data_IF_759446771967
#
_entry.id   IF_759446771967
#
_cell.length_a   1.000
_cell.length_b   1.000
_cell.length_c   1.000
_cell.angle_alpha   90.00
_cell.angle_beta   90.00
_cell.angle_gamma   90.00
#
_symmetry.space_group_name_H-M   'P 1'
#
loop_
_entity.id
_entity.type
_entity.pdbx_description
1 polymer ?
#
# COMPACT_ATOMS: atom_id res chain seq x y z
N UNK A 1 14.64 11.59 -6.42
CA UNK A 1 14.14 11.10 -4.82
C UNK A 1 13.61 10.31 -5.02
N UNK A 2 12.36 9.91 -5.84
CA UNK A 2 11.69 8.58 -5.98
C UNK A 2 12.45 7.71 -5.73
N UNK A 3 13.86 7.24 -6.94
CA UNK A 3 14.06 5.83 -6.20
C UNK A 3 15.24 5.65 -4.99
N UNK A 4 15.50 6.98 -4.88
CA UNK A 4 16.26 6.77 -3.51
C UNK A 4 15.59 6.68 -2.14
N UNK A 5 13.99 6.83 -2.09
CA UNK A 5 12.73 6.51 -1.37
C UNK A 5 12.45 4.92 -1.90
N UNK A 6 12.36 4.48 -3.53
CA UNK A 6 11.93 3.41 -3.09
C UNK A 6 13.05 2.35 -2.74
N UNK A 7 14.98 2.54 -2.95
CA UNK A 7 15.89 2.00 -2.12
C UNK A 7 15.20 1.86 -1.11
N UNK A 8 15.27 2.91 -0.19
CA UNK A 8 14.98 3.03 1.39
C UNK A 8 13.81 2.18 1.75
N UNK A 9 12.83 2.11 0.66
CA UNK A 9 11.69 1.41 0.97
C UNK A 9 12.00 -0.40 1.41
N UNK A 10 13.14 -1.01 0.55
CA UNK A 10 13.72 -2.05 0.73
C UNK A 10 14.11 -2.34 2.19
N UNK A 11 14.92 -0.89 3.12
CA UNK A 11 15.12 -1.32 4.09
C UNK A 11 13.60 -0.96 5.26
N UNK A 12 12.86 -0.47 5.03
CA UNK A 12 11.45 0.02 5.23
C UNK A 12 10.10 -1.04 5.44
N UNK A 13 10.27 -1.93 4.52
CA UNK A 13 9.88 -3.18 4.24
C UNK A 13 9.92 -4.49 4.83
N UNK A 14 11.14 -4.99 4.28
CA UNK A 14 12.15 -6.29 4.72
C UNK A 14 12.28 -6.03 6.01
N UNK A 15 13.13 -4.70 5.85
CA UNK A 15 13.58 -4.58 7.58
C UNK A 15 12.79 -4.96 8.41
N UNK A 16 11.66 -4.56 8.33
CA UNK A 16 10.42 -4.01 9.63
C UNK A 16 9.65 -6.06 9.72
N UNK A 17 10.59 -6.82 9.15
CA UNK A 17 10.06 -8.60 9.32
C UNK A 17 11.25 -8.84 10.90
N UNK A 18 11.99 -7.71 11.38
CA UNK A 18 13.23 -7.62 12.25
C UNK A 18 13.69 -8.78 12.24
N UNK A 19 13.53 -9.97 11.73
CA UNK A 19 14.64 -11.19 11.49
C UNK A 19 15.01 -11.38 10.04
N UNK A 20 15.87 -11.61 9.97
CA UNK A 20 16.48 -12.34 8.44
C UNK A 20 16.82 -13.60 8.37
N UNK A 21 17.18 -14.11 9.32
CA UNK A 21 17.85 -15.29 9.65
C UNK A 21 16.86 -17.01 10.13
N UNK A 22 16.41 -17.35 8.88
CA UNK A 22 14.82 -18.15 9.64
C UNK A 22 13.68 -17.38 9.45
N UNK A 23 13.81 -16.28 8.22
CA UNK A 23 12.79 -16.00 8.42
C UNK A 23 13.10 -15.35 6.58
N UNK A 24 13.82 -15.97 6.01
CA UNK A 24 14.18 -15.93 4.32
C UNK A 24 13.07 -15.38 3.40
N UNK A 25 12.35 -17.01 3.43
CA UNK A 25 11.10 -16.32 2.64
C UNK A 25 10.36 -15.57 2.33
N UNK A 26 10.02 -14.83 4.14
CA UNK A 26 9.19 -13.90 4.21
C UNK A 26 9.83 -12.52 3.77
N UNK A 27 11.04 -12.26 4.03
CA UNK A 27 11.86 -10.96 3.59
C UNK A 27 11.97 -10.74 2.46
N UNK A 28 12.48 -12.29 1.49
CA UNK A 28 12.68 -12.36 -0.24
C UNK A 28 10.94 -11.92 -0.49
N UNK A 29 9.97 -12.93 -0.20
CA UNK A 29 8.67 -11.99 -0.64
C UNK A 29 8.31 -10.60 -0.43
N UNK A 30 8.78 -10.04 1.08
CA UNK A 30 8.31 -8.44 1.31
C UNK A 30 9.16 -7.70 0.07
N UNK A 31 10.34 -8.19 -0.18
CA UNK A 31 11.16 -7.72 -1.42
C UNK A 31 10.45 -7.48 -2.66
N UNK A 32 10.10 -8.25 -3.09
CA UNK A 32 9.14 -9.04 -4.23
C UNK A 32 7.89 -8.22 -4.57
N UNK A 33 6.95 -8.12 -2.90
CA UNK A 33 5.79 -7.34 -3.21
C UNK A 33 5.84 -6.00 -3.29
N UNK A 34 6.85 -5.47 -2.76
CA UNK A 34 6.63 -4.33 -2.69
C UNK A 34 7.89 -3.46 -4.02
N UNK A 35 8.43 -4.29 -5.01
CA UNK A 35 8.81 -4.01 -6.09
C UNK A 35 7.89 -3.64 -6.74
N UNK A 36 6.64 -4.72 -7.20
CA UNK A 36 5.78 -5.53 -7.72
C UNK A 36 4.95 -4.25 -7.72
N UNK A 37 4.00 -3.92 -6.73
CA UNK A 37 3.35 -2.72 -6.39
C UNK A 37 3.61 -1.57 -6.51
N UNK A 38 4.85 -1.24 -6.38
CA UNK A 38 5.46 0.37 -6.91
C UNK A 38 5.35 -0.07 -8.28
N UNK A 39 5.76 -0.22 -8.97
CA UNK A 39 5.86 -0.72 -10.37
C UNK A 39 3.90 -0.70 -11.12
N UNK A 40 3.33 -1.21 -10.57
CA UNK A 40 1.90 -1.20 -11.07
C UNK A 40 1.38 0.22 -10.43
N UNK A 41 1.71 0.49 -9.64
CA UNK A 41 1.18 2.48 -8.99
C UNK A 41 1.96 2.65 -10.31
N UNK A 42 3.09 3.07 -10.59
CA UNK A 42 3.72 3.89 -11.68
C UNK A 42 3.21 4.04 -13.16
N UNK A 43 3.17 2.36 -13.34
CA UNK A 43 2.46 1.88 -15.00
C UNK A 43 0.84 2.39 -14.61
N UNK A 44 0.32 2.36 -13.73
CA UNK A 44 -1.17 2.54 -13.61
C UNK A 44 -1.56 4.40 -13.22
N UNK A 45 -0.50 5.02 -12.77
CA UNK A 45 -0.64 6.16 -13.06
C UNK A 45 -0.31 7.20 -13.87
N UNK A 46 0.51 6.43 -14.49
CA UNK A 46 0.93 6.72 -16.39
C UNK A 46 -0.03 6.95 -17.28
N UNK A 47 -0.77 5.88 -17.14
CA UNK A 47 -1.61 5.41 -17.97
C UNK A 47 -3.26 6.38 -17.80
N UNK A 48 -3.76 6.33 -16.62
CA UNK A 48 -4.69 7.40 -15.77
C UNK A 48 -4.33 8.84 -16.67
N UNK A 49 -3.41 9.24 -16.18
CA UNK A 49 -2.87 10.60 -16.56
C UNK A 49 -2.31 10.43 -18.10
N UNK A 50 -2.38 9.76 -18.78
CA UNK A 50 -2.60 9.68 -20.34
C UNK A 50 -3.69 9.57 -20.86
N UNK A 51 -4.59 9.26 -20.07
CA UNK A 51 -6.10 9.19 -20.40
C UNK A 51 -6.72 10.71 -20.05
N UNK A 52 -6.74 11.51 -19.14
CA UNK A 52 -7.61 12.27 -18.63
C UNK A 52 -6.54 13.26 -19.33
N UNK A 53 -5.71 13.66 -18.78
CA UNK A 53 -4.73 14.76 -19.47
C UNK A 53 -4.14 14.49 -20.42
N UNK A 54 -4.08 13.54 -21.49
CA UNK A 54 -3.14 13.35 -22.73
C UNK A 54 -2.37 13.56 -22.71
N UNK A 55 -1.26 13.65 -21.54
CA UNK A 55 0.30 13.72 -21.63
C UNK A 55 0.80 13.02 -20.34
N UNK A 56 1.99 12.44 -20.91
CA UNK A 56 3.38 11.81 -19.98
C UNK A 56 3.74 12.39 -19.05
N UNK A 57 3.54 12.49 -17.78
CA UNK A 57 3.60 13.39 -16.35
C UNK A 57 4.70 12.32 -15.82
N UNK A 58 6.02 12.83 -15.75
CA UNK A 58 7.17 12.26 -15.06
C UNK A 58 6.60 12.34 -13.04
N UNK A 59 6.23 13.66 -12.95
CA UNK A 59 5.76 13.81 -11.20
C UNK A 59 4.97 12.89 -11.14
N UNK A 60 3.95 12.73 -12.01
CA UNK A 60 2.47 12.09 -11.71
C UNK A 60 3.17 10.64 -11.71
N UNK A 61 3.72 10.02 -12.29
CA UNK A 61 4.23 8.68 -12.59
C UNK A 61 5.17 8.17 -11.10
N UNK A 62 5.96 9.29 -11.07
CA UNK A 62 6.74 9.19 -9.41
C UNK A 62 6.15 9.12 -8.41
N UNK A 63 5.51 10.22 -8.29
CA UNK A 63 4.30 9.96 -7.10
C UNK A 63 3.06 8.69 -6.85
N UNK A 64 2.95 7.87 -8.60
CA UNK A 64 2.28 6.89 -8.79
C UNK A 64 3.11 5.57 -7.99
N UNK A 65 4.28 5.48 -8.50
CA UNK A 65 5.11 4.72 -7.88
C UNK A 65 5.76 4.80 -6.36
N UNK A 66 5.59 5.84 -5.40
CA UNK A 66 5.76 6.31 -4.32
C UNK A 66 4.02 5.35 -3.36
N UNK A 67 2.84 5.93 -3.92
CA UNK A 67 1.41 5.42 -3.91
C UNK A 67 1.36 4.15 -4.23
N UNK A 68 1.96 3.00 -4.90
CA UNK A 68 2.31 1.99 -4.68
C UNK A 68 3.18 1.22 -3.44
N UNK A 69 4.31 1.85 -3.37
CA UNK A 69 5.07 1.53 -2.30
C UNK A 69 4.29 1.54 -0.52
N UNK A 70 3.53 2.80 -0.93
CA UNK A 70 2.54 2.75 0.66
C UNK A 70 1.62 1.65 0.60
N UNK A 71 1.25 1.46 -0.86
CA UNK A 71 -0.30 0.88 -0.43
C UNK A 71 0.14 -1.06 0.04
N UNK A 72 0.81 -0.94 -0.57
CA UNK A 72 1.49 -2.45 -0.07
C UNK A 72 2.39 -2.80 1.11
N UNK A 73 2.29 -1.51 2.02
CA UNK A 73 2.96 -1.63 2.82
C UNK A 73 3.05 -2.61 3.87
N UNK A 74 1.21 -2.47 4.78
CA UNK A 74 0.94 -3.46 5.92
C UNK A 74 1.01 -4.47 5.24
N UNK A 75 0.90 -4.75 3.82
CA UNK A 75 0.63 -6.16 3.86
C UNK A 75 1.53 -6.86 3.08
N UNK A 76 2.67 -6.06 2.63
CA UNK A 76 3.71 -6.46 1.92
C UNK A 76 4.08 -8.28 2.24
N UNK A 77 4.28 -8.45 3.49
CA UNK A 77 4.93 -9.85 4.04
C UNK A 77 3.80 -11.45 4.12
N UNK A 78 2.26 -10.68 3.71
CA UNK A 78 1.19 -11.32 4.29
C UNK A 78 0.35 -11.96 2.57
N UNK A 79 1.12 -11.42 1.60
CA UNK A 79 -0.12 -11.24 0.19
C UNK A 79 1.07 -11.96 -0.61
N UNK A 80 0.18 -12.85 -1.66
CA UNK A 80 0.99 -13.51 -2.66
C UNK A 80 1.29 -12.43 -3.46
N UNK A 81 2.50 -12.50 -4.79
CA UNK A 81 3.18 -11.41 -5.48
C UNK A 81 1.81 -11.02 -6.74
N UNK A 82 0.89 -11.67 -6.77
CA UNK A 82 0.34 -11.23 -7.82
C UNK A 82 -0.73 -10.02 -7.43
N UNK A 83 -1.13 -10.17 -5.95
CA UNK A 83 -2.14 -9.70 -5.12
C UNK A 83 -1.29 -8.35 -4.63
N UNK A 84 0.25 -7.90 -4.81
CA UNK A 84 0.81 -6.80 -4.70
C UNK A 84 0.57 -6.03 -5.89
N UNK A 85 0.52 -6.78 -7.16
CA UNK A 85 -0.02 -5.95 -7.93
C UNK A 85 -1.25 -5.66 -8.43
N UNK A 86 -2.39 -5.86 -7.98
CA UNK A 86 -3.24 -5.68 -7.66
C UNK A 86 -3.64 -4.38 -6.63
N UNK A 87 -2.78 -4.54 -5.34
CA UNK A 87 -2.46 -3.53 -4.53
C UNK A 87 -1.80 -2.09 -4.63
N UNK A 88 -0.93 -2.11 -6.08
CA UNK A 88 -0.07 -1.31 -6.35
C UNK A 88 -1.31 -0.48 -7.42
N UNK A 89 -2.09 -1.39 -8.05
CA UNK A 89 -2.69 -0.96 -9.44
C UNK A 89 -4.37 -0.07 -9.10
N UNK A 90 -4.61 -0.41 -7.64
CA UNK A 90 -5.75 -0.18 -7.11
C UNK A 90 -5.54 0.99 -6.00
N UNK A 91 -4.27 1.07 -5.62
CA UNK A 91 -3.74 2.20 -5.00
C UNK A 91 -3.62 3.50 -5.61
N UNK A 92 -3.09 3.14 -7.05
CA UNK A 92 -3.32 4.17 -7.57
C UNK A 92 -4.35 4.80 -8.03
N UNK A 93 -6.03 4.64 -8.09
CA UNK A 93 -6.91 5.31 -8.24
C UNK A 93 -7.12 5.74 -6.80
N UNK A 94 -6.90 5.07 -6.31
CA UNK A 94 -7.29 5.77 -4.60
C UNK A 94 -6.28 7.17 -4.46
N UNK A 95 -5.13 7.06 -5.11
CA UNK A 95 -4.08 8.46 -4.78
C UNK A 95 -4.72 9.33 -5.86
N UNK A 96 -4.92 8.90 -6.96
CA UNK A 96 -5.39 10.10 -8.36
C UNK A 96 -7.11 10.09 -7.79
N UNK A 97 -7.65 9.48 -7.25
CA UNK A 97 -9.06 9.78 -6.64
C UNK A 97 -8.67 11.38 -5.84
N UNK A 98 -8.45 10.87 -4.24
CA UNK A 98 -8.03 11.50 -3.20
C UNK A 98 -7.55 12.96 -4.02
N UNK A 99 -6.19 13.12 -4.73
CA UNK A 99 -5.87 14.10 -4.80
C UNK A 99 -7.04 15.37 -5.42
N UNK A 100 -8.21 14.60 -6.80
CA UNK A 100 -8.78 15.20 -7.18
C UNK A 100 -9.75 15.55 -5.97
N UNK A 101 -10.24 15.05 -5.10
CA UNK A 101 -11.25 15.26 -4.21
C UNK A 101 -10.71 16.10 -3.15
N UNK A 102 -9.57 16.03 -2.80
CA UNK A 102 -8.66 17.68 -2.13
C UNK A 102 -8.90 18.91 -2.96
N UNK A 103 -8.11 18.83 -4.40
CA UNK A 103 -8.57 20.24 -4.97
C UNK A 103 -9.74 20.93 -5.19
N UNK A 104 -11.15 19.53 -5.21
CA UNK A 104 -12.52 20.25 -5.39
C UNK A 104 -12.85 20.74 -3.91
N UNK A 105 -12.16 20.27 -2.95
CA UNK A 105 -11.94 20.42 -1.64
C UNK A 105 -11.73 21.85 -1.17
N UNK A 106 -11.03 22.57 -1.98
CA UNK A 106 -10.31 23.42 -2.29
C UNK A 106 -9.12 23.20 -0.73
N UNK A 107 -8.41 22.43 -0.88
CA UNK A 107 -7.62 21.68 0.28
C UNK A 107 -6.03 21.86 -0.47
N UNK A 108 -5.24 22.85 0.28
CA UNK A 108 -4.00 23.12 -0.73
C UNK A 108 -2.67 21.98 -0.03
N UNK A 109 -2.70 20.99 -1.18
CA UNK A 109 -1.77 19.91 -0.62
C UNK A 109 -0.44 20.12 -1.72
N UNK A 110 0.20 20.70 -1.56
CA UNK A 110 1.08 20.99 -3.37
C UNK A 110 2.02 19.66 -3.36
N UNK A 111 2.09 19.00 -2.06
CA UNK A 111 3.23 17.59 -2.62
C UNK A 111 2.11 16.44 -2.47
N UNK A 112 0.66 16.66 -2.87
CA UNK A 112 0.01 15.54 -2.49
C UNK A 112 0.26 14.65 -1.65
N UNK A 113 0.70 15.22 -0.15
CA UNK A 113 0.68 14.06 0.64
C UNK A 113 -0.24 13.60 1.43
N UNK A 114 -1.63 14.16 1.66
CA UNK A 114 -3.10 13.38 2.42
C UNK A 114 -3.07 12.64 1.32
N UNK A 115 -3.21 12.23 -0.15
CA UNK A 115 -3.19 11.44 -1.34
C UNK A 115 -2.53 10.17 -0.93
N UNK A 116 -1.29 10.75 -0.90
CA UNK A 116 -0.23 9.33 -0.81
C UNK A 116 -0.01 8.76 0.08
N UNK A 117 0.12 9.61 1.48
CA UNK A 117 0.18 8.64 2.72
C UNK A 117 -1.39 8.45 3.20
N UNK A 118 -1.80 9.66 3.48
CA UNK A 118 -3.42 8.92 3.97
C UNK A 118 -4.35 8.65 3.46
N UNK A 119 -4.85 8.92 2.50
CA UNK A 119 -5.60 7.92 1.69
C UNK A 119 -5.26 6.72 1.11
N UNK A 120 -4.06 6.21 0.41
CA UNK A 120 -3.43 5.19 -0.20
C UNK A 120 -3.10 4.24 1.14
N UNK A 121 -2.25 5.38 2.12
CA UNK A 121 -1.86 4.83 3.37
C UNK A 121 -3.36 3.58 4.14
N UNK A 122 -4.46 4.31 3.98
CA UNK A 122 -5.93 3.56 4.70
C UNK A 122 -6.27 1.87 3.50
N UNK A 123 -6.18 2.78 2.25
CA UNK A 123 -6.14 1.43 1.10
C UNK A 123 -5.24 0.19 2.01
N UNK A 124 -3.96 0.37 1.88
CA UNK A 124 -2.99 -0.34 2.33
C UNK A 124 -3.22 -1.26 3.58
N UNK A 125 -4.00 -0.18 4.43
CA UNK A 125 -4.69 -0.71 5.76
C UNK A 125 -5.42 -1.92 5.29
N UNK A 126 -6.47 -1.39 4.77
CA UNK A 126 -7.67 -2.53 4.16
C UNK A 126 -6.83 -3.68 3.21
N UNK A 127 -6.33 -3.49 2.45
CA UNK A 127 -5.91 -4.47 1.82
C UNK A 127 -5.48 -6.14 1.83
N UNK A 128 -4.57 -6.26 3.68
CA UNK A 128 -4.53 -7.43 4.06
C UNK A 128 -5.84 -7.85 4.84
N UNK A 129 -6.59 -7.37 5.02
CA UNK A 129 -7.91 -7.77 5.27
C UNK A 129 -8.72 -8.26 4.53
N UNK A 130 -8.40 -7.92 3.17
CA UNK A 130 -9.07 -8.77 1.95
C UNK A 130 -8.41 -10.27 1.67
N UNK A 131 -6.59 -10.04 1.17
CA UNK A 131 -6.23 -10.68 0.51
C UNK A 131 -4.82 -11.21 1.35
N UNK A 132 -5.11 -11.58 2.91
CA UNK A 132 -3.95 -11.89 3.36
C UNK A 132 -3.91 -13.30 3.73
N UNK A 133 -2.65 -13.95 3.14
CA UNK A 133 -2.92 -15.31 3.25
C UNK A 133 -2.82 -16.23 4.51
N UNK A 134 -3.30 -17.34 4.83
CA UNK A 134 -3.37 -17.80 6.31
C UNK A 134 -1.74 -17.88 6.48
N UNK A 135 -1.11 -18.98 6.06
CA UNK A 135 0.18 -19.46 5.92
C UNK A 135 1.45 -18.55 5.95
N UNK A 136 0.89 -17.08 5.37
CA UNK A 136 2.17 -16.12 5.15
C UNK A 136 1.97 -15.55 6.74
N UNK A 137 0.77 -15.24 7.40
CA UNK A 137 0.22 -14.52 8.56
C UNK A 137 1.10 -15.69 9.57
N UNK A 138 0.97 -17.13 9.29
CA UNK A 138 1.61 -18.22 10.67
C UNK A 138 3.11 -17.59 10.76
N UNK A 139 3.60 -17.21 9.32
CA UNK A 139 5.25 -17.31 8.76
C UNK A 139 5.63 -15.67 9.40
N UNK A 140 5.06 -14.58 9.27
CA UNK A 140 5.65 -13.19 9.55
C UNK A 140 5.37 -13.33 10.96
N UNK A 141 3.79 -13.75 11.75
CA UNK A 141 3.26 -12.91 12.48
C UNK A 141 3.17 -14.21 13.45
N UNK A 142 3.69 -15.07 13.68
CA UNK A 142 3.03 -16.43 14.40
C UNK A 142 1.43 -16.58 14.52
N UNK A 143 0.65 -16.24 13.71
CA UNK A 143 -0.60 -15.96 14.05
C UNK A 143 -1.26 -16.68 12.73
N UNK A 144 -1.98 -17.73 12.85
CA UNK A 144 -2.37 -18.92 11.72
C UNK A 144 -4.05 -18.94 11.72
N UNK A 145 -4.64 -17.94 12.82
CA UNK A 145 -6.03 -17.94 12.88
C UNK A 145 -6.71 -16.37 11.84
N UNK A 146 -5.76 -15.97 11.70
CA UNK A 146 -6.46 -14.56 10.92
C UNK A 146 -5.88 -15.10 9.07
N UNK A 147 -6.41 -14.49 8.62
CA UNK A 147 -6.46 -14.39 6.79
C UNK A 147 -7.38 -13.11 6.12
N UNK A 148 -7.46 -12.61 5.06
CA UNK A 148 -8.33 -11.97 4.38
C UNK A 148 -9.66 -13.06 3.94
N UNK A 149 -10.32 -11.91 3.92
CA UNK A 149 -11.64 -12.87 3.63
C UNK A 149 -11.94 -13.28 2.53
N UNK A 150 -11.36 -13.44 1.29
CA UNK A 150 -11.29 -13.70 -0.02
C UNK A 150 -10.37 -14.98 -0.16
N UNK A 151 -10.07 -15.95 1.42
CA UNK A 151 -9.29 -16.44 1.56
C UNK A 151 -10.02 -17.43 2.84
N UNK A 152 -11.53 -17.10 2.86
CA UNK A 152 -12.50 -17.47 3.26
C UNK A 152 -12.36 -17.60 5.26
N UNK A 153 -11.83 -16.21 5.70
CA UNK A 153 -11.53 -15.80 6.69
C UNK A 153 -13.58 -15.08 7.07
N UNK A 154 -13.06 -14.92 8.75
CA UNK A 154 -14.27 -14.21 9.45
C UNK A 154 -14.48 -13.07 9.13
N UNK A 155 -13.74 -12.14 8.51
CA UNK A 155 -13.65 -10.41 8.76
C UNK A 155 -13.32 -10.34 9.92
N UNK A 156 -12.54 -10.96 10.41
CA UNK A 156 -12.21 -10.19 11.47
C UNK A 156 -10.94 -9.33 11.87
N UNK A 157 -9.94 -9.63 10.67
CA UNK A 157 -8.58 -9.17 10.46
C UNK A 157 -8.84 -7.65 9.77
N UNK A 158 -9.99 -7.50 8.63
CA UNK A 158 -10.44 -6.52 7.82
C UNK A 158 -11.51 -5.80 9.01
N UNK A 159 -12.11 -6.34 10.35
CA UNK A 159 -12.36 -5.16 10.97
C UNK A 159 -11.59 -4.46 12.23
N UNK A 160 -10.43 -5.25 12.45
CA UNK A 160 -9.61 -4.75 13.49
C UNK A 160 -9.00 -3.99 12.36
N UNK A 161 -8.77 -4.07 10.85
CA UNK A 161 -7.89 -2.85 10.15
C UNK A 161 -8.41 -1.33 10.39
N UNK A 162 -10.00 -1.81 9.77
CA UNK A 162 -11.43 -0.49 9.92
C UNK A 162 -10.92 0.23 11.74
N UNK A 163 -11.04 -0.43 12.12
CA UNK A 163 -10.98 0.25 13.52
C UNK A 163 -9.48 0.52 14.10
N UNK A 164 -8.61 0.11 13.20
CA UNK A 164 -7.22 0.68 13.67
C UNK A 164 -7.12 2.33 13.07
N UNK A 165 -7.43 2.31 11.61
CA UNK A 165 -7.93 3.62 10.77
C UNK A 165 -8.51 4.44 11.13
N UNK A 166 -9.47 4.45 11.91
CA UNK A 166 -10.95 5.29 12.44
C UNK A 166 -10.48 5.77 13.93
N UNK A 167 -9.48 4.86 14.34
CA UNK A 167 -8.54 5.60 15.98
C UNK A 167 -7.51 6.22 15.70
N UNK A 168 -6.82 5.65 14.38
CA UNK A 168 -5.39 7.02 13.73
C UNK A 168 -6.31 8.13 13.32
N UNK A 169 -7.16 8.40 12.72
CA UNK A 169 -8.10 9.21 11.73
C UNK A 169 -8.42 9.81 13.20
N UNK A 170 -9.34 9.47 14.59
CA UNK A 170 -9.66 10.39 15.03
C UNK A 170 -8.92 10.78 16.01
N UNK A 171 -7.30 10.32 16.21
CA UNK A 171 -6.42 10.88 17.01
C UNK A 171 -5.72 12.36 16.36
N UNK A 172 -5.49 11.68 14.91
CA UNK A 172 -4.44 12.79 13.86
C UNK A 172 -5.03 13.88 13.85
N UNK A 173 -6.60 13.97 12.97
CA UNK A 173 -7.54 14.82 12.86
C UNK A 173 -7.49 15.97 13.68
N UNK A 174 -7.55 15.61 15.09
CA UNK A 174 -7.77 17.32 15.67
C UNK A 174 -7.01 17.52 16.74
N UNK A 175 -5.64 16.92 16.32
CA UNK A 175 -3.85 17.21 17.01
C UNK A 175 -3.27 18.03 15.95
#
# INVERSE_FOLDING_TARGET
>A
GTFILWFGWYGFNPGSMLLIAGAENAVARTAVTTTLAAAAGGVTTLGIKYYTDGIWDLISVCNGLLAGLVAVTSSCSVIEPWAALICGFTGAFVYVGAGKLLMKLRIDDPLEAAPLHGFTGAWGVIFPGLLAKKEFMAESYGNDSSCGILYGCNGKLLGANIVGIIAITAWVLPT
#
